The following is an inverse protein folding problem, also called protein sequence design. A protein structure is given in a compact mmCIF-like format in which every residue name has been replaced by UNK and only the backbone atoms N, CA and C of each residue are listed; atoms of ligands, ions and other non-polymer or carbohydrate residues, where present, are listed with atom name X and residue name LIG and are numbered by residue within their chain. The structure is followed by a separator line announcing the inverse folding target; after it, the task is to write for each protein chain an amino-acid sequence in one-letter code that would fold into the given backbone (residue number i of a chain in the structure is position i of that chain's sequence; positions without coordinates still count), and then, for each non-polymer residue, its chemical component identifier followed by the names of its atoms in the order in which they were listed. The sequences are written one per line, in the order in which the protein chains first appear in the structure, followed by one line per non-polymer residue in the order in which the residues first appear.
data_IF_081984858815
#
_entry.id   IF_081984858815
#
_cell.length_a   1.000
_cell.length_b   1.000
_cell.length_c   1.000
_cell.angle_alpha   90.00
_cell.angle_beta   90.00
_cell.angle_gamma   90.00
#
_symmetry.space_group_name_H-M   'P 1'
#
loop_
_entity.id
_entity.type
_entity.pdbx_description
1 polymer ?
#
# COMPACT_ATOMS: atom_id res chain seq x y z
N UNK A 1 39.86 37.73 31.71
CA UNK A 1 39.09 38.25 30.20
C UNK A 1 39.39 37.40 29.55
N UNK A 2 38.43 36.52 28.80
CA UNK A 2 38.00 35.74 27.10
C UNK A 2 38.76 34.60 27.34
N UNK A 3 37.32 33.82 28.03
CA UNK A 3 36.22 32.82 26.88
C UNK A 3 37.32 31.75 25.70
N UNK A 4 37.20 31.02 26.35
CA UNK A 4 36.55 29.53 25.53
C UNK A 4 36.65 28.86 23.89
N UNK A 5 36.35 27.73 23.46
CA UNK A 5 36.45 27.20 22.46
C UNK A 5 35.15 26.78 21.52
N UNK A 6 35.12 25.88 20.53
CA UNK A 6 35.60 25.67 19.96
C UNK A 6 35.27 25.47 18.34
N UNK A 7 36.33 25.08 17.39
CA UNK A 7 35.82 25.66 16.08
C UNK A 7 34.80 24.22 15.78
N UNK A 8 33.28 25.36 15.49
CA UNK A 8 32.09 24.46 14.57
C UNK A 8 32.80 23.25 13.47
N UNK A 9 32.55 21.96 13.49
CA UNK A 9 32.46 21.28 12.53
C UNK A 9 30.63 21.56 11.92
N UNK A 10 30.39 22.30 11.39
CA UNK A 10 28.53 22.11 10.76
C UNK A 10 29.21 21.89 8.75
N UNK A 11 29.61 20.26 8.60
CA UNK A 11 29.71 19.97 6.99
C UNK A 11 29.59 18.54 7.23
N UNK A 12 29.45 17.75 7.77
CA UNK A 12 28.48 16.80 8.01
C UNK A 12 27.03 16.64 8.37
N UNK A 13 26.13 17.55 8.08
CA UNK A 13 24.52 17.41 8.30
C UNK A 13 23.89 17.75 7.01
N UNK A 14 24.82 18.07 6.30
CA UNK A 14 24.37 18.55 4.73
C UNK A 14 24.65 17.38 3.69
N UNK A 15 25.08 16.50 4.08
CA UNK A 15 24.89 14.99 3.09
C UNK A 15 24.19 14.11 3.28
N UNK A 16 23.73 14.18 4.29
CA UNK A 16 22.47 13.35 4.69
C UNK A 16 20.98 14.02 4.03
N UNK A 17 20.85 15.03 3.56
CA UNK A 17 19.43 15.31 3.12
C UNK A 17 18.89 15.20 1.86
N UNK A 18 20.10 14.51 1.47
CA UNK A 18 19.91 14.76 -0.22
C UNK A 18 19.46 13.55 -0.59
N UNK A 19 19.63 12.37 0.32
CA UNK A 19 19.05 10.59 -0.73
C UNK A 19 17.64 10.47 -0.41
N UNK A 20 16.64 11.41 0.30
CA UNK A 20 15.32 11.31 -0.13
C UNK A 20 14.45 11.61 -0.84
N UNK A 21 14.97 12.23 -1.72
CA UNK A 21 14.17 12.71 -3.41
C UNK A 21 14.46 12.26 -4.55
N UNK A 22 14.73 10.95 -4.83
CA UNK A 22 14.39 10.26 -5.83
C UNK A 22 12.80 9.88 -6.69
N UNK A 23 12.58 11.05 -7.13
CA UNK A 23 10.98 11.18 -7.09
C UNK A 23 10.74 10.19 -8.56
N UNK A 24 9.45 9.83 -8.57
CA UNK A 24 8.29 9.04 -9.38
C UNK A 24 6.88 9.56 -9.13
N UNK A 25 5.95 10.22 -9.99
CA UNK A 25 5.20 10.98 -10.01
C UNK A 25 4.20 10.59 -9.07
N UNK A 26 3.82 10.52 -8.18
CA UNK A 26 2.60 10.46 -6.99
C UNK A 26 1.65 11.69 -7.16
N UNK A 27 0.55 11.54 -7.68
CA UNK A 27 -0.44 12.70 -7.31
C UNK A 27 -0.41 12.29 -5.68
N UNK A 28 -1.10 13.73 -5.02
CA UNK A 28 -1.22 13.42 -3.52
C UNK A 28 -1.83 12.49 -3.04
N UNK A 29 -1.28 11.76 -2.45
CA UNK A 29 -1.72 10.14 -1.80
C UNK A 29 -2.08 10.83 0.10
N UNK A 30 -3.27 10.90 0.23
CA UNK A 30 -3.92 10.90 1.57
C UNK A 30 -2.60 10.09 2.58
N UNK A 31 -2.67 10.17 3.70
CA UNK A 31 -1.84 9.17 4.87
C UNK A 31 -2.36 8.16 4.66
N UNK A 32 -3.75 7.71 4.55
CA UNK A 32 -4.55 6.18 4.00
C UNK A 32 -4.00 6.19 3.44
N UNK A 33 -4.13 6.27 2.02
CA UNK A 33 -3.56 5.77 1.06
C UNK A 33 -2.41 5.51 0.68
N UNK A 34 -1.17 6.45 0.92
CA UNK A 34 0.13 6.01 1.51
C UNK A 34 0.45 4.70 2.01
N UNK A 35 0.03 4.09 3.40
CA UNK A 35 0.26 3.28 3.94
C UNK A 35 -0.81 2.13 3.40
N UNK A 36 -1.88 2.36 2.96
CA UNK A 36 -2.25 0.86 2.16
C UNK A 36 -1.61 0.56 0.69
N UNK A 37 -0.97 1.67 0.00
CA UNK A 37 0.03 1.31 -1.01
C UNK A 37 1.01 0.74 -0.02
N UNK A 38 1.45 1.17 0.83
CA UNK A 38 3.09 0.01 1.62
C UNK A 38 2.48 -1.11 1.97
N UNK A 39 1.33 -1.69 2.04
CA UNK A 39 0.65 -2.69 3.10
C UNK A 39 0.48 -3.23 1.47
N UNK A 40 0.25 -3.19 0.43
CA UNK A 40 0.41 -3.23 -0.86
C UNK A 40 1.41 -3.76 -1.25
N UNK A 41 2.34 -3.38 -1.49
CA UNK A 41 3.77 -3.65 -1.41
C UNK A 41 4.21 -4.66 -0.92
N UNK A 42 4.34 -4.46 0.72
CA UNK A 42 4.95 -5.48 1.38
C UNK A 42 4.35 -6.76 1.09
N UNK A 43 2.94 -6.92 1.13
CA UNK A 43 2.19 -7.79 0.50
C UNK A 43 2.29 -8.48 -0.91
N UNK A 44 1.66 -7.91 -1.48
CA UNK A 44 1.70 -8.74 -3.15
C UNK A 44 2.88 -8.14 -3.97
N UNK A 45 3.78 -7.26 -3.83
CA UNK A 45 4.87 -6.51 -4.41
C UNK A 45 6.46 -7.51 -3.93
N UNK A 46 6.72 -6.96 -2.87
CA UNK A 46 7.65 -7.77 -2.01
C UNK A 46 7.78 -9.22 -1.38
N UNK A 47 6.49 -9.55 -1.02
CA UNK A 47 6.47 -10.59 -0.22
C UNK A 47 7.16 -10.61 1.07
N UNK A 48 7.51 -9.05 1.93
CA UNK A 48 7.72 -9.18 3.25
C UNK A 48 6.79 -9.09 4.25
N UNK A 49 6.74 -10.43 4.70
CA UNK A 49 5.50 -10.71 5.96
C UNK A 49 5.80 -9.77 7.06
N UNK A 50 6.83 -9.85 7.44
CA UNK A 50 7.51 -8.35 8.71
C UNK A 50 7.06 -7.40 8.74
N UNK A 51 6.99 -6.86 7.55
CA UNK A 51 6.60 -5.35 7.09
C UNK A 51 4.89 -5.02 7.33
N UNK A 52 4.45 -6.07 6.20
CA UNK A 52 3.07 -6.13 6.32
C UNK A 52 2.62 -6.43 7.61
N UNK A 53 2.88 -7.16 8.97
CA UNK A 53 2.43 -7.72 9.72
C UNK A 53 2.68 -6.51 11.20
N UNK A 54 3.55 -5.44 10.89
CA UNK A 54 3.85 -4.25 11.69
C UNK A 54 2.72 -3.30 11.39
N UNK A 55 2.14 -3.32 10.43
CA UNK A 55 1.46 -2.25 9.54
C UNK A 55 0.18 -2.52 10.45
N UNK A 56 -0.45 -3.86 10.65
CA UNK A 56 -1.73 -4.31 10.65
C UNK A 56 -1.84 -3.81 12.53
N UNK A 57 -3.33 -3.29 12.59
CA UNK A 57 -3.76 -3.26 13.91
C UNK A 57 -3.32 -4.27 14.93
N UNK A 58 -3.54 -5.69 14.61
CA UNK A 58 -3.64 -6.57 15.13
C UNK A 58 -2.18 -8.11 14.77
N UNK A 59 -0.96 -6.73 14.64
CA UNK A 59 -0.04 -7.82 14.26
C UNK A 59 0.36 -9.61 14.79
N UNK A 60 -0.65 -9.97 15.97
CA UNK A 60 -0.73 -11.42 16.20
C UNK A 60 -1.61 -12.45 15.25
N UNK A 61 -2.83 -11.38 15.09
CA UNK A 61 -3.43 -12.07 14.25
C UNK A 61 -2.90 -12.17 12.19
N UNK A 62 -2.04 -13.27 12.14
CA UNK A 62 -1.75 -13.42 10.89
C UNK A 62 -2.26 -14.63 9.84
N UNK A 63 -3.32 -15.24 9.87
CA UNK A 63 -3.58 -16.24 9.42
C UNK A 63 -4.06 -15.52 8.11
N UNK A 64 -4.95 -14.74 7.80
CA UNK A 64 -5.40 -13.98 6.60
C UNK A 64 -3.98 -13.75 5.53
N UNK A 65 -3.05 -13.02 6.42
CA UNK A 65 -1.40 -12.54 5.53
C UNK A 65 -1.11 -14.04 5.61
N UNK A 66 -0.58 -14.58 6.24
CA UNK A 66 -0.28 -16.27 5.82
C UNK A 66 -0.65 -16.81 5.02
N UNK A 67 -2.28 -17.32 5.05
CA UNK A 67 -2.46 -17.55 3.72
C UNK A 67 -2.41 -16.63 2.09
N UNK A 68 -2.43 -15.34 2.57
CA UNK A 68 -2.15 -14.64 1.30
C UNK A 68 -0.82 -14.86 0.62
N UNK A 69 0.23 -14.60 1.35
CA UNK A 69 1.38 -14.85 1.22
C UNK A 69 1.93 -16.39 0.58
N UNK A 70 1.30 -17.42 0.81
CA UNK A 70 1.62 -18.46 0.72
C UNK A 70 0.63 -18.36 -0.86
N UNK A 71 -0.12 -18.21 -1.25
CA UNK A 71 -1.17 -17.88 -2.11
C UNK A 71 0.16 -17.61 -3.24
N UNK A 72 1.11 -16.24 -2.97
CA UNK A 72 1.63 -15.28 -3.51
C UNK A 72 3.32 -16.42 -4.22
N UNK A 73 3.20 -16.99 -3.29
CA UNK A 73 4.56 -17.70 -3.33
C UNK A 73 4.65 -18.84 -4.49
N UNK A 74 3.49 -19.10 -4.51
CA UNK A 74 2.56 -20.54 -5.01
C UNK A 74 2.81 -19.45 -6.72
N UNK A 75 2.13 -18.46 -6.44
CA UNK A 75 1.53 -17.93 -8.31
C UNK A 75 3.28 -17.72 -8.50
N UNK A 76 4.01 -17.15 -8.02
CA UNK A 76 5.54 -16.21 -8.35
C UNK A 76 6.31 -17.76 -8.73
N UNK A 77 6.00 -19.01 -8.11
CA UNK A 77 6.68 -19.88 -8.30
C UNK A 77 6.30 -20.91 -9.71
N UNK A 78 5.08 -20.67 -9.76
CA UNK A 78 4.72 -20.84 -10.92
C UNK A 78 4.75 -19.84 -12.25
N UNK A 79 5.00 -19.31 -12.62
CA UNK A 79 5.06 -17.77 -12.72
C UNK A 79 5.84 -16.70 -12.56
N UNK A 80 7.29 -17.12 -12.93
CA UNK A 80 8.26 -15.91 -12.33
C UNK A 80 8.09 -14.35 -12.77
N UNK A 81 7.90 -14.41 -14.50
CA UNK A 81 7.43 -13.27 -14.79
C UNK A 81 6.22 -12.63 -13.82
N UNK A 82 5.52 -12.81 -12.94
CA UNK A 82 4.54 -11.93 -12.09
C UNK A 82 5.26 -11.10 -11.45
N UNK A 83 6.37 -11.30 -10.75
CA UNK A 83 7.63 -10.55 -9.93
C UNK A 83 7.42 -9.10 -10.31
N UNK A 84 6.11 -8.54 -11.08
CA UNK A 84 6.89 -7.63 -11.61
C UNK A 84 6.24 -6.53 -10.63
N UNK A 85 6.95 -4.66 -10.41
CA UNK A 85 6.18 -4.41 -10.05
C UNK A 85 5.18 -3.19 -10.99
N UNK A 86 4.20 -2.96 -11.26
CA UNK A 86 3.85 -2.44 -12.17
C UNK A 86 2.69 -1.99 -11.67
N UNK A 87 2.77 -0.18 -12.47
CA UNK A 87 1.83 0.55 -11.70
C UNK A 87 0.27 0.26 -10.98
N UNK A 88 -0.17 1.04 -10.24
CA UNK A 88 -1.80 0.46 -9.44
C UNK A 88 -2.08 1.44 -10.18
N UNK A 89 -3.89 1.84 -9.51
CA UNK A 89 -4.17 3.31 -9.43
C UNK A 89 -4.79 2.87 -7.82
N UNK A 90 -5.21 3.75 -7.61
CA UNK A 90 -5.61 4.37 -5.54
C UNK A 90 -6.39 5.18 -5.35
N UNK A 91 -7.01 4.74 -4.41
CA UNK A 91 -8.34 5.79 -4.36
C UNK A 91 -9.05 5.09 -2.99
N UNK A 92 -9.71 6.39 -2.43
CA UNK A 92 -10.32 6.36 -1.07
C UNK A 92 -11.49 6.35 -1.67
N UNK A 93 -12.46 5.04 -1.22
CA UNK A 93 -13.60 4.62 -1.10
C UNK A 93 -14.73 5.83 -1.15
N UNK A 94 -15.89 6.03 -1.85
CA UNK A 94 -16.80 7.11 -1.52
C UNK A 94 -17.78 6.54 -0.86
N UNK A 95 -18.07 5.58 -0.17
CA UNK A 95 -19.54 5.00 0.28
C UNK A 95 -18.74 4.50 1.65
N UNK A 96 -17.54 4.86 1.99
CA UNK A 96 -17.44 4.51 4.13
C UNK A 96 -18.07 5.67 4.94
N UNK A 97 -18.40 5.41 5.86
CA UNK A 97 -18.64 6.02 7.08
C UNK A 97 -17.97 7.16 7.25
N UNK A 98 -18.18 8.36 7.05
CA UNK A 98 -16.99 9.32 7.60
C UNK A 98 -15.82 9.52 9.08
N UNK A 99 -16.35 8.78 9.75
CA UNK A 99 -15.42 8.56 11.33
C UNK A 99 -14.44 7.33 11.27
N UNK A 100 -13.47 7.87 11.38
CA UNK A 100 -12.82 6.75 12.13
C UNK A 100 -12.09 5.57 10.57
N UNK A 101 -12.58 4.56 10.16
CA UNK A 101 -12.31 3.96 8.78
C UNK A 101 -12.29 4.33 7.89
N UNK A 102 -11.11 3.88 7.05
CA UNK A 102 -11.05 4.48 5.56
C UNK A 102 -10.91 3.14 5.21
N UNK A 103 -11.10 2.80 3.63
CA UNK A 103 -11.20 1.52 2.73
C UNK A 103 -11.14 2.69 1.56
N UNK A 104 -9.71 1.79 1.24
CA UNK A 104 -8.62 1.98 0.80
C UNK A 104 -8.74 1.09 -0.68
N UNK A 105 -9.21 1.80 -1.76
CA UNK A 105 -9.01 0.60 -2.89
C UNK A 105 -8.00 0.60 -4.22
N UNK A 106 -7.34 -0.73 -4.10
CA UNK A 106 -6.32 -0.39 -4.81
C UNK A 106 -6.58 -1.40 -6.54
N UNK A 107 -6.69 -0.66 -7.85
CA UNK A 107 -6.87 -1.62 -8.68
C UNK A 107 -4.99 -1.87 -9.83
N UNK A 108 -4.59 -3.30 -10.07
CA UNK A 108 -3.77 -3.15 -10.38
C UNK A 108 -3.69 -3.55 -12.13
N UNK A 109 -3.90 -2.64 -13.46
CA UNK A 109 -4.29 -2.60 -14.17
C UNK A 109 -3.38 -4.24 -15.01
N UNK A 110 -2.60 -4.21 -15.09
CA UNK A 110 -1.41 -5.08 -15.25
C UNK A 110 -2.55 -6.33 -15.20
N UNK A 111 -3.08 -7.20 -14.55
CA UNK A 111 -3.52 -8.16 -14.47
C UNK A 111 -5.09 -7.99 -14.07
N UNK A 112 -5.52 -6.66 -14.32
CA UNK A 112 -6.88 -6.28 -13.91
C UNK A 112 -7.25 -7.16 -11.82
N UNK A 113 -6.37 -7.23 -10.98
CA UNK A 113 -6.36 -7.57 -9.80
C UNK A 113 -7.04 -6.12 -8.92
N UNK A 114 -8.23 -6.47 -8.55
CA UNK A 114 -8.65 -5.32 -7.49
C UNK A 114 -8.24 -6.19 -5.89
N UNK A 115 -8.06 -4.53 -4.95
CA UNK A 115 -7.10 -5.20 -3.59
C UNK A 115 -8.45 -3.83 -2.74
N UNK A 116 -8.54 -4.36 -1.43
CA UNK A 116 -9.08 -3.53 -0.91
C UNK A 116 -8.68 -3.58 0.51
N UNK A 117 -8.56 -2.39 1.37
CA UNK A 117 -7.39 -2.46 2.36
C UNK A 117 -8.39 -1.30 3.37
N UNK A 118 -8.58 -2.00 4.42
CA UNK A 118 -9.28 -1.04 5.40
C UNK A 118 -8.30 -1.28 6.50
N UNK A 119 -8.11 0.69 6.87
CA UNK A 119 -7.33 1.29 7.49
C UNK A 119 -7.89 1.52 8.78
N UNK A 120 -7.16 2.22 9.85
CA UNK A 120 -7.81 2.69 11.10
C UNK A 120 -6.48 3.71 11.65
N UNK A 121 -7.21 4.96 11.48
CA UNK A 121 -6.11 6.01 12.88
C UNK A 121 -5.52 5.34 14.07
N UNK A 122 -4.36 5.23 14.40
CA UNK A 122 -3.84 5.06 15.66
C UNK A 122 -2.13 6.12 15.68
N UNK A 123 -3.31 7.32 16.92
CA UNK A 123 -2.10 8.10 16.81
C UNK A 123 -1.71 8.70 15.70
N UNK A 124 -0.53 9.06 15.69
CA UNK A 124 -0.33 9.76 13.77
C UNK A 124 -0.15 8.60 13.20
N UNK A 125 -0.29 7.16 13.07
CA UNK A 125 -0.16 6.08 12.25
C UNK A 125 -1.44 5.98 11.73
N UNK A 126 -1.25 5.31 10.72
CA UNK A 126 -2.54 4.88 9.76
C UNK A 126 -1.95 2.80 9.73
N UNK A 127 -3.09 2.14 10.50
CA UNK A 127 -2.93 0.38 10.47
C UNK A 127 -3.88 -0.33 9.88
N UNK A 128 -3.60 -1.07 9.39
CA UNK A 128 -4.61 -1.95 8.01
C UNK A 128 -5.44 -2.92 9.25
N UNK A 129 -6.78 -2.94 9.01
CA UNK A 129 -7.63 -3.45 10.37
C UNK A 129 -7.96 -5.20 9.62
N UNK A 130 -7.87 -5.16 8.08
CA UNK A 130 -8.63 -5.91 7.25
C UNK A 130 -7.87 -5.47 6.08
N UNK A 131 -7.70 -6.82 5.01
CA UNK A 131 -7.28 -6.41 4.03
C UNK A 131 -8.21 -7.51 2.70
N UNK A 132 -8.52 -7.37 1.59
CA UNK A 132 -8.92 -8.16 0.74
C UNK A 132 -8.37 -8.50 -1.00
N UNK A 133 -7.96 -9.25 -0.96
CA UNK A 133 -7.73 -9.36 -2.55
C UNK A 133 -8.76 -10.03 -3.18
N UNK A 134 -9.10 -9.83 -4.76
CA UNK A 134 -10.04 -10.47 -5.57
C UNK A 134 -9.41 -12.10 -5.94
N UNK A 135 -9.13 -12.22 -5.28
CA UNK A 135 -8.64 -13.96 -5.37
C UNK A 135 -9.84 -14.80 -4.62
N UNK A 136 -10.01 -15.71 -5.09
CA UNK A 136 -11.43 -16.93 -4.49
C UNK A 136 -10.87 -17.84 -4.49
N UNK A 137 -10.24 -18.97 -3.73
CA UNK A 137 -9.56 -20.28 -4.18
C UNK A 137 -10.41 -21.22 -4.08
N UNK A 138 -12.03 -20.96 -3.51
CA UNK A 138 -12.67 -21.60 -3.96
C UNK A 138 -14.07 -21.38 -4.77
N UNK A 139 -14.28 -20.59 -5.41
CA UNK A 139 -14.56 -20.47 -6.79
C UNK A 139 -13.60 -20.58 -7.88
N UNK A 140 -12.55 -20.94 -7.82
CA UNK A 140 -11.42 -21.07 -8.34
C UNK A 140 -10.80 -19.78 -9.39
N UNK A 141 -10.98 -18.78 -8.97
CA UNK A 141 -11.06 -17.24 -10.04
C UNK A 141 -11.17 -15.96 -8.96
N UNK A 142 -11.32 -14.70 -9.87
CA UNK A 142 -11.44 -13.46 -9.46
C UNK A 142 -12.53 -13.31 -9.02
N UNK A 143 -13.10 -12.70 -7.59
CA UNK A 143 -14.55 -12.58 -7.13
C UNK A 143 -15.16 -11.63 -8.24
N UNK A 144 -14.48 -10.56 -9.06
CA UNK A 144 -15.26 -9.84 -10.26
C UNK A 144 -14.30 -9.28 -11.05
N UNK A 145 -14.40 -8.59 -11.92
CA UNK A 145 -13.82 -7.91 -12.84
C UNK A 145 -14.42 -6.27 -12.29
N UNK A 146 -15.23 -6.73 -11.57
CA UNK A 146 -16.44 -5.21 -11.48
C UNK A 146 -16.10 -4.48 -9.91
N UNK A 147 -15.04 -3.77 -9.24
CA UNK A 147 -15.21 -3.10 -8.04
C UNK A 147 -14.28 -2.00 -9.39
N UNK A 148 -13.42 -1.61 -9.86
CA UNK A 148 -12.84 -0.73 -10.44
C UNK A 148 -14.05 0.09 -11.76
N UNK A 149 -14.56 -0.70 -12.30
CA UNK A 149 -15.15 -0.62 -13.41
C UNK A 149 -16.78 -0.19 -12.71
N UNK A 150 -17.50 -0.77 -12.04
CA UNK A 150 -18.76 -0.29 -11.53
C UNK A 150 -18.29 1.37 -10.62
N UNK A 151 -17.09 1.55 -9.95
CA UNK A 151 -16.62 2.75 -8.81
C UNK A 151 -16.84 3.71 -10.31
N UNK A 152 -15.56 3.64 -11.37
CA UNK A 152 -15.68 4.47 -12.53
C UNK A 152 -17.37 5.28 -13.25
N UNK A 153 -17.77 3.85 -13.54
CA UNK A 153 -19.26 3.98 -13.74
C UNK A 153 -20.36 5.07 -12.73
N UNK A 154 -20.75 4.59 -11.81
CA UNK A 154 -21.46 4.43 -9.76
C UNK A 154 -20.76 6.32 -9.78
N UNK A 155 -19.75 6.44 -9.78
CA UNK A 155 -19.02 7.63 -9.31
C UNK A 155 -17.92 8.03 -10.58
N UNK A 156 -18.27 8.93 -11.47
CA UNK A 156 -17.51 9.46 -12.80
C UNK A 156 -16.52 10.51 -12.33
N UNK A 157 -16.91 10.97 -11.09
CA UNK A 157 -15.89 12.13 -10.66
C UNK A 157 -15.15 12.02 -9.75
N UNK A 158 -14.88 10.41 -9.18
CA UNK A 158 -14.19 9.72 -8.39
C UNK A 158 -12.45 9.92 -9.46
N UNK A 159 -11.77 10.53 -8.70
CA UNK A 159 -10.24 10.59 -8.93
C UNK A 159 -9.48 9.61 -8.45
N UNK A 160 -8.44 8.72 -9.63
CA UNK A 160 -8.02 7.65 -8.93
C UNK A 160 -6.84 8.12 -9.15
N UNK A 161 -5.98 7.30 -8.47
CA UNK A 161 -4.57 8.76 -8.12
C UNK A 161 -3.53 7.32 -8.75
N UNK A 162 -2.72 7.19 -9.80
CA UNK A 162 -1.75 6.34 -10.51
C UNK A 162 -0.44 6.56 -9.34
N UNK A 163 0.02 5.28 -9.24
CA UNK A 163 1.06 5.08 -8.01
C UNK A 163 2.71 3.89 -9.61
N UNK A 164 3.51 4.65 -9.94
CA UNK A 164 3.96 3.59 -10.49
C UNK A 164 5.23 3.24 -9.89
N UNK A 165 5.54 2.08 -9.88
CA UNK A 165 6.53 1.10 -9.07
C UNK A 165 6.12 1.22 -7.70
N UNK A 166 4.82 1.05 -6.77
CA UNK A 166 4.78 1.24 -5.75
C UNK A 166 5.76 0.95 -4.69
#
# INVERSE_FOLDING_TARGET
MKNRPPASTPFLLIALLCFLFTGCGNENLSGAEEAAVQFYKSVWVEGNKDQAQRMMMQPNRTDELDARMEDLRLERTSNPALQKNPSILVVESPTDPQVGDKKILIHRPADKKDYKIWMRKEGWNWKVIKFQGNYDPHSGGYISNDAYQRLVHEFPGLRWKRVNRP
#
